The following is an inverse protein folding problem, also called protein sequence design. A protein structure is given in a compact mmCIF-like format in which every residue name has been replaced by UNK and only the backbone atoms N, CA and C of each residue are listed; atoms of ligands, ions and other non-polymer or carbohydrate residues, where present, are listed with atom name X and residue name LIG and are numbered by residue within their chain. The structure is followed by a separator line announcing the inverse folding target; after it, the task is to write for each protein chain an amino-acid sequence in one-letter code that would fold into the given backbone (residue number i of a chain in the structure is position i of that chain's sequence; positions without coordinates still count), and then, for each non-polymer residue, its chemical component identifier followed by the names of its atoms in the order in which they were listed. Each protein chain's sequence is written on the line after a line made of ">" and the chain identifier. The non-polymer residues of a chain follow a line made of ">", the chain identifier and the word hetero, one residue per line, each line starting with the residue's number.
data_IF_014387416568
#
_entry.id   IF_014387416568
#
_cell.length_a   1.000
_cell.length_b   1.000
_cell.length_c   1.000
_cell.angle_alpha   90.00
_cell.angle_beta   90.00
_cell.angle_gamma   90.00
#
_symmetry.space_group_name_H-M   'P 1'
#
loop_
_entity.id
_entity.type
_entity.pdbx_description
1 polymer ?
#
# COMPACT_ATOMS: atom_id res chain seq x y z
N UNK A 1 11.43 -14.78 -21.35
CA UNK A 1 10.13 -14.50 -21.45
C UNK A 1 9.03 -15.13 -21.09
N UNK A 2 8.48 -15.45 -20.16
CA UNK A 2 7.31 -15.74 -19.31
C UNK A 2 6.92 -14.99 -18.30
N UNK A 3 7.90 -14.55 -17.57
CA UNK A 3 8.28 -13.24 -16.89
C UNK A 3 7.29 -12.17 -17.11
N UNK A 4 7.66 -11.43 -17.96
CA UNK A 4 7.10 -10.26 -18.72
C UNK A 4 5.36 -10.68 -19.24
N UNK A 5 5.20 -11.61 -19.47
CA UNK A 5 4.19 -11.81 -19.92
C UNK A 5 3.14 -12.26 -18.48
N UNK A 6 3.61 -12.72 -17.47
CA UNK A 6 2.82 -12.42 -16.13
C UNK A 6 2.33 -11.40 -15.22
N UNK A 7 3.82 -10.46 -15.62
CA UNK A 7 3.80 -9.52 -15.32
C UNK A 7 1.88 -8.32 -16.25
N UNK A 8 2.34 -8.36 -17.64
CA UNK A 8 1.64 -8.23 -17.99
C UNK A 8 0.25 -8.44 -17.71
N UNK A 9 0.03 -9.75 -17.31
CA UNK A 9 -1.42 -10.21 -17.13
C UNK A 9 -1.58 -10.19 -15.80
N UNK A 10 -0.94 -9.11 -14.75
CA UNK A 10 -1.46 -8.83 -13.80
C UNK A 10 -1.78 -7.57 -13.95
N UNK A 11 -0.66 -6.78 -14.80
CA UNK A 11 -1.59 -5.00 -14.90
C UNK A 11 -2.80 -5.28 -15.77
N UNK A 12 -3.19 -5.86 -16.84
CA UNK A 12 -4.07 -6.63 -16.99
C UNK A 12 -5.55 -6.20 -16.75
N UNK A 13 -5.61 -7.41 -15.58
CA UNK A 13 -6.28 -7.36 -14.13
C UNK A 13 -6.69 -6.45 -13.26
N UNK A 14 -5.73 -5.74 -13.26
CA UNK A 14 -5.94 -4.19 -12.56
C UNK A 14 -6.53 -3.15 -13.04
N UNK A 15 -5.79 -3.72 -14.66
CA UNK A 15 -7.29 -2.33 -15.49
C UNK A 15 -8.22 -2.93 -15.73
N UNK A 16 -8.83 -4.15 -16.12
CA UNK A 16 -9.77 -4.71 -15.95
C UNK A 16 -10.93 -4.18 -14.97
N UNK A 17 -10.38 -4.32 -13.38
CA UNK A 17 -11.20 -4.02 -12.77
C UNK A 17 -11.17 -2.40 -12.15
N UNK A 18 -10.02 -1.50 -12.57
CA UNK A 18 -10.39 -0.24 -12.93
C UNK A 18 -11.35 0.19 -13.60
N UNK A 19 -11.36 -0.23 -15.26
CA UNK A 19 -12.36 0.24 -15.88
C UNK A 19 -13.92 -0.58 -15.98
N UNK A 20 -13.84 -1.69 -15.04
CA UNK A 20 -15.59 -2.39 -14.54
C UNK A 20 -16.18 -1.56 -13.02
N UNK A 21 -15.27 -0.79 -12.53
CA UNK A 21 -15.13 -0.01 -11.36
C UNK A 21 -16.01 1.64 -11.91
N UNK A 22 -15.09 1.71 -12.94
CA UNK A 22 -15.92 3.39 -13.52
C UNK A 22 -16.93 3.08 -13.81
N UNK A 23 -16.93 2.15 -14.96
CA UNK A 23 -17.73 1.54 -15.81
C UNK A 23 -19.77 1.88 -14.93
N UNK A 24 -19.27 0.83 -14.10
CA UNK A 24 -20.45 0.66 -13.02
C UNK A 24 -20.57 2.20 -12.40
N UNK A 25 -19.55 2.68 -12.15
CA UNK A 25 -20.23 4.53 -11.28
C UNK A 25 -20.56 5.25 -12.33
N UNK A 26 -20.37 5.20 -13.99
CA UNK A 26 -20.75 5.68 -14.92
C UNK A 26 -22.01 5.43 -15.72
N UNK A 27 -22.39 4.02 -15.73
CA UNK A 27 -23.79 3.69 -15.06
C UNK A 27 -24.97 4.33 -14.20
N UNK A 28 -24.28 4.54 -13.40
CA UNK A 28 -25.41 4.98 -11.95
C UNK A 28 -25.84 3.50 -11.91
N UNK A 29 -25.35 2.32 -12.26
CA UNK A 29 -25.63 1.17 -10.77
C UNK A 29 -24.55 1.62 -9.63
N UNK A 30 -24.09 2.30 -9.02
CA UNK A 30 -23.72 2.20 -7.98
C UNK A 30 -23.76 3.75 -7.79
N UNK A 31 -24.41 4.35 -7.03
CA UNK A 31 -24.97 5.37 -6.52
C UNK A 31 -23.76 5.91 -5.17
N UNK A 32 -23.80 7.38 -5.38
CA UNK A 32 -22.83 8.21 -4.75
C UNK A 32 -22.20 7.66 -3.62
N UNK A 33 -23.16 7.42 -2.38
CA UNK A 33 -22.95 6.44 -1.27
C UNK A 33 -22.14 5.46 -1.54
N UNK A 34 -22.12 4.42 -2.66
CA UNK A 34 -21.42 3.02 -2.34
C UNK A 34 -19.78 3.32 -2.43
N UNK A 35 -19.38 4.35 -2.92
CA UNK A 35 -17.81 4.83 -2.59
C UNK A 35 -17.25 4.29 -0.81
N UNK A 36 -18.19 5.14 -0.45
CA UNK A 36 -18.17 5.42 1.40
C UNK A 36 -18.43 4.10 1.98
N UNK A 37 -19.18 3.31 1.93
CA UNK A 37 -19.91 1.98 1.54
C UNK A 37 -18.41 1.03 1.31
N UNK A 38 -18.35 0.89 -0.31
CA UNK A 38 -16.99 -0.19 -0.43
C UNK A 38 -15.63 0.58 0.28
N UNK A 39 -15.12 1.67 0.78
CA UNK A 39 -14.12 1.70 1.38
C UNK A 39 -14.06 1.51 2.71
N UNK A 40 -15.71 1.48 3.78
CA UNK A 40 -15.39 1.07 4.74
C UNK A 40 -15.46 -1.10 4.79
N UNK A 41 -16.15 -1.02 3.74
CA UNK A 41 -16.24 -2.86 3.90
C UNK A 41 -14.81 -3.10 3.71
N UNK A 42 -13.93 -2.42 2.43
CA UNK A 42 -12.50 -3.03 2.23
C UNK A 42 -11.60 -2.90 3.58
N UNK A 43 -11.22 -1.62 4.47
CA UNK A 43 -10.74 -1.02 5.26
C UNK A 43 -11.31 -2.15 6.59
N UNK A 44 -12.55 -2.12 7.02
CA UNK A 44 -12.66 -2.75 8.47
C UNK A 44 -13.07 -4.64 8.23
N UNK A 45 -13.25 -5.01 7.29
CA UNK A 45 -13.61 -6.19 6.83
C UNK A 45 -12.72 -7.10 5.75
N UNK A 46 -12.69 -6.49 4.68
CA UNK A 46 -11.56 -7.73 3.60
C UNK A 46 -9.93 -7.41 4.17
N UNK A 47 -9.28 -6.08 4.72
CA UNK A 47 -8.28 -6.08 5.03
C UNK A 47 -8.03 -6.93 6.68
N UNK A 48 -9.23 -7.04 8.01
CA UNK A 48 -8.72 -7.71 8.64
C UNK A 48 -8.52 -9.21 8.41
N UNK A 49 -9.43 -9.53 7.55
CA UNK A 49 -9.65 -10.95 6.45
C UNK A 49 -8.57 -11.27 5.68
N UNK A 50 -7.66 -10.61 5.03
CA UNK A 50 -6.34 -10.35 4.47
C UNK A 50 -5.45 -10.76 5.60
N UNK A 51 -5.58 -9.99 6.74
CA UNK A 51 -4.09 -10.19 7.85
C UNK A 51 -4.76 -11.63 8.51
N UNK A 52 -5.68 -11.98 8.63
CA UNK A 52 -5.93 -13.52 9.06
C UNK A 52 -5.59 -14.47 7.87
N UNK A 53 -5.91 -14.27 7.03
CA UNK A 53 -5.52 -15.44 6.11
C UNK A 53 -3.85 -15.43 5.56
N UNK A 54 -3.25 -14.45 5.67
CA UNK A 54 -1.75 -14.15 5.88
C UNK A 54 -0.94 -14.96 6.66
N UNK A 55 -1.69 -15.60 7.55
CA UNK A 55 -0.86 -15.90 8.58
C UNK A 55 -0.77 -17.13 9.07
N UNK A 56 -2.00 -18.01 8.07
CA UNK A 56 -1.99 -19.47 7.94
C UNK A 56 -0.35 -19.78 6.55
N UNK A 57 0.58 -19.32 6.78
CA UNK A 57 1.91 -19.77 6.25
C UNK A 57 2.24 -20.81 7.99
N UNK A 58 2.28 -22.38 6.87
CA UNK A 58 2.87 -23.28 7.20
C UNK A 58 4.28 -22.66 7.87
N UNK A 59 4.62 -22.48 9.18
CA UNK A 59 5.74 -22.21 10.17
C UNK A 59 6.71 -23.81 10.02
N UNK A 60 7.92 -23.35 9.47
CA UNK A 60 8.52 -24.48 9.36
C UNK A 60 10.09 -24.12 10.03
N UNK A 61 10.21 -24.61 11.12
CA UNK A 61 11.47 -24.35 12.16
C UNK A 61 12.91 -24.13 11.28
N UNK A 62 13.52 -24.89 10.09
CA UNK A 62 14.65 -24.68 9.54
C UNK A 62 14.33 -23.03 8.91
N UNK A 63 13.61 -22.46 8.46
CA UNK A 63 13.10 -20.96 7.90
C UNK A 63 13.77 -20.34 8.63
N UNK A 64 13.47 -19.98 9.71
CA UNK A 64 13.61 -19.05 10.78
C UNK A 64 14.45 -18.25 10.68
N UNK A 65 15.57 -18.24 10.00
CA UNK A 65 17.52 -17.72 10.04
C UNK A 65 16.78 -17.12 8.94
N UNK A 66 16.04 -17.44 7.70
CA UNK A 66 16.20 -16.84 6.75
C UNK A 66 14.91 -15.47 7.06
N UNK A 67 13.81 -16.24 7.59
CA UNK A 67 12.64 -15.13 8.04
C UNK A 67 13.24 -13.87 8.23
N UNK A 68 14.20 -14.35 9.66
CA UNK A 68 15.05 -13.31 10.11
C UNK A 68 15.80 -12.21 9.37
N UNK A 69 16.33 -13.06 8.45
CA UNK A 69 16.90 -12.00 7.48
C UNK A 69 16.75 -11.30 6.64
N UNK A 70 15.55 -12.04 6.13
CA UNK A 70 14.62 -10.88 5.61
C UNK A 70 13.36 -9.54 5.96
N UNK A 71 13.38 -10.16 7.83
CA UNK A 71 12.80 -8.83 8.32
C UNK A 71 13.69 -8.02 8.29
N UNK A 72 15.15 -7.73 8.71
CA UNK A 72 16.29 -7.03 8.49
C UNK A 72 16.46 -6.13 7.37
N UNK A 73 16.08 -7.09 6.50
CA UNK A 73 16.47 -6.42 5.04
C UNK A 73 15.46 -5.62 4.73
N UNK A 74 14.07 -6.00 4.86
CA UNK A 74 12.95 -5.59 4.58
C UNK A 74 13.00 -4.10 5.10
N UNK A 75 13.08 -3.90 6.77
CA UNK A 75 13.13 -3.25 7.20
C UNK A 75 14.32 -1.87 7.01
N UNK A 76 15.74 -2.61 6.24
CA UNK A 76 16.77 -1.59 5.89
C UNK A 76 16.41 -0.71 4.58
N UNK A 77 15.62 -1.44 3.73
CA UNK A 77 14.99 -1.70 1.95
C UNK A 77 14.25 -0.07 2.50
N UNK A 78 12.82 -0.60 2.85
CA UNK A 78 12.24 0.45 3.45
C UNK A 78 12.64 1.94 4.17
N UNK A 79 13.68 1.54 5.22
CA UNK A 79 14.07 2.88 5.49
C UNK A 79 14.64 3.83 4.95
N UNK A 80 15.77 2.80 3.93
CA UNK A 80 16.60 3.48 2.89
C UNK A 80 15.22 3.94 1.60
N UNK A 81 14.20 3.50 1.23
CA UNK A 81 13.16 4.29 0.46
C UNK A 81 12.50 5.24 1.09
N UNK A 82 12.56 4.97 2.63
CA UNK A 82 12.05 6.12 3.18
C UNK A 82 12.55 7.65 2.91
N UNK A 83 13.90 7.37 3.68
CA UNK A 83 15.04 8.56 3.28
C UNK A 83 14.96 9.28 1.95
N UNK A 84 15.10 8.42 1.00
CA UNK A 84 14.85 8.94 -0.15
C UNK A 84 13.80 9.62 -0.71
N UNK A 85 12.43 8.94 -0.41
CA UNK A 85 11.19 9.68 -0.88
C UNK A 85 11.11 11.15 0.38
N UNK A 86 11.89 11.09 1.32
CA UNK A 86 11.87 12.81 2.05
C UNK A 86 12.99 13.27 1.40
N UNK A 87 14.17 13.18 1.14
CA UNK A 87 15.08 13.63 0.25
C UNK A 87 14.58 13.99 -1.14
N UNK A 88 13.80 12.99 -1.68
CA UNK A 88 13.06 13.53 -3.22
C UNK A 88 12.34 14.42 -3.24
N UNK A 89 11.05 14.23 -2.02
CA UNK A 89 10.13 15.29 -2.13
C UNK A 89 10.99 16.85 -1.37
N UNK A 90 11.90 16.80 -0.72
CA UNK A 90 12.89 18.14 -0.50
C UNK A 90 13.39 18.85 -1.76
N UNK A 91 13.98 18.01 -2.32
CA UNK A 91 14.72 18.19 -4.16
C UNK A 91 13.68 18.68 -5.09
N UNK A 92 12.51 18.24 -5.45
CA UNK A 92 11.37 18.78 -5.66
C UNK A 92 10.18 19.95 -5.19
N UNK A 93 10.60 20.33 -3.92
CA UNK A 93 10.18 21.40 -3.52
C UNK A 93 8.43 21.08 -3.37
N UNK A 94 8.18 20.00 -3.04
CA UNK A 94 6.61 19.46 -2.95
C UNK A 94 5.91 20.26 -2.40
N UNK A 95 4.93 20.77 -2.64
CA UNK A 95 3.78 21.46 -1.31
C UNK A 95 3.28 20.09 -0.11
N UNK A 96 3.46 20.46 1.35
CA UNK A 96 3.38 19.69 2.18
C UNK A 96 2.25 18.61 2.34
N UNK A 97 0.97 19.60 1.23
CA UNK A 97 -0.22 18.67 1.10
C UNK A 97 -0.35 17.04 0.19
N UNK A 98 1.07 17.39 -0.77
CA UNK A 98 1.29 16.59 -2.08
C UNK A 98 2.23 15.78 -1.44
N UNK A 99 3.17 16.39 -0.33
CA UNK A 99 4.75 15.54 0.00
C UNK A 99 4.26 14.16 0.52
N UNK A 100 3.05 14.36 1.49
CA UNK A 100 2.31 12.89 2.06
C UNK A 100 1.87 11.97 1.42
N UNK A 101 1.33 11.89 0.25
CA UNK A 101 0.76 11.50 -0.58
C UNK A 101 1.71 11.09 -1.39
N UNK A 102 3.52 11.35 -2.15
CA UNK A 102 3.98 11.07 -2.49
C UNK A 102 5.34 10.62 -2.07
N UNK A 103 5.08 10.71 -0.88
CA UNK A 103 5.91 9.72 0.28
C UNK A 103 5.68 8.32 0.35
N UNK A 104 4.13 8.42 0.33
CA UNK A 104 3.58 6.90 0.22
C UNK A 104 3.10 5.95 -1.15
N UNK A 105 3.27 6.77 -1.88
CA UNK A 105 2.96 6.43 -3.15
C UNK A 105 4.79 6.10 -3.66
N UNK A 106 5.81 6.17 -3.03
CA UNK A 106 7.20 5.82 -3.07
C UNK A 106 7.17 4.58 -2.38
N UNK A 107 6.35 4.41 -0.86
CA UNK A 107 6.92 3.55 -0.29
C UNK A 107 6.30 2.22 -0.23
N UNK A 108 4.61 3.08 -0.83
CA UNK A 108 3.76 1.79 -0.64
C UNK A 108 3.04 1.54 -2.09
N UNK A 109 4.04 1.18 -2.86
CA UNK A 109 3.61 0.77 -4.49
C UNK A 109 2.99 -1.23 -4.64
N UNK A 110 2.16 -1.13 -5.48
CA UNK A 110 1.59 -2.70 -5.76
C UNK A 110 2.76 -3.59 -5.36
N UNK A 111 3.57 -3.84 -4.59
CA UNK A 111 4.57 -5.19 -4.37
C UNK A 111 3.57 -6.31 -3.86
N UNK A 112 2.36 -6.28 -3.95
CA UNK A 112 1.73 -7.52 -3.44
C UNK A 112 1.05 -8.25 -4.70
N UNK A 113 0.64 -7.60 -5.59
CA UNK A 113 0.27 -8.48 -6.89
C UNK A 113 1.80 -8.41 -7.38
N UNK A 114 2.48 -7.36 -8.28
CA UNK A 114 3.51 -7.64 -9.11
C UNK A 114 5.12 -8.24 -7.98
N UNK A 115 4.86 -7.92 -7.34
CA UNK A 115 6.37 -8.93 -6.48
C UNK A 115 6.25 -10.25 -6.34
N UNK A 116 4.94 -10.31 -5.88
CA UNK A 116 4.63 -11.81 -5.62
C UNK A 116 4.77 -12.60 -7.04
N UNK A 117 3.80 -11.80 -8.16
CA UNK A 117 3.65 -12.59 -9.25
C UNK A 117 5.78 -12.55 -9.90
N UNK A 118 7.05 -11.83 -9.45
CA UNK A 118 7.79 -12.21 -9.95
C UNK A 118 9.01 -12.67 -9.19
N UNK A 119 8.26 -13.01 -7.62
CA UNK A 119 9.18 -13.38 -6.27
C UNK A 119 8.54 -15.19 -7.41
N UNK A 120 7.44 -15.85 -7.25
CA UNK A 120 6.94 -16.80 -8.06
C UNK A 120 7.16 -17.28 -9.13
N UNK A 121 7.89 -16.35 -9.83
CA UNK A 121 8.69 -17.06 -11.38
C UNK A 121 9.79 -17.25 -10.87
N UNK A 122 10.89 -16.45 -10.25
CA UNK A 122 11.88 -16.53 -9.85
C UNK A 122 12.71 -17.39 -9.12
N UNK A 123 11.49 -17.94 -7.50
CA UNK A 123 12.16 -18.80 -6.52
C UNK A 123 10.88 -19.48 -6.11
N UNK A 124 9.98 -19.59 -7.52
CA UNK A 124 9.02 -20.95 -6.96
C UNK A 124 7.66 -20.64 -5.38
N UNK A 125 7.44 -21.84 -5.63
CA UNK A 125 6.74 -21.98 -3.93
C UNK A 125 7.75 -21.25 -3.07
N UNK A 126 8.69 -22.04 -2.79
CA UNK A 126 9.85 -21.39 -1.78
C UNK A 126 9.79 -19.88 -1.45
N UNK A 127 10.16 -18.99 -2.41
CA UNK A 127 9.60 -17.50 -2.65
C UNK A 127 8.81 -16.80 -2.24
N UNK A 128 7.30 -17.37 -2.57
CA UNK A 128 6.33 -17.06 -1.55
C UNK A 128 5.87 -17.13 -0.37
N UNK A 129 6.73 -18.12 0.07
CA UNK A 129 6.34 -17.85 1.78
C UNK A 129 7.21 -16.63 1.90
N UNK A 130 8.42 -16.42 1.57
CA UNK A 130 9.05 -15.40 2.31
C UNK A 130 8.66 -13.79 1.68
N UNK A 131 8.22 -13.85 0.55
CA UNK A 131 7.27 -12.91 0.11
C UNK A 131 5.82 -12.62 1.00
N UNK A 132 5.58 -13.41 1.41
CA UNK A 132 4.09 -13.25 2.19
C UNK A 132 4.28 -12.75 3.59
N UNK A 133 5.76 -12.96 4.13
CA UNK A 133 6.27 -12.71 5.49
C UNK A 133 6.46 -11.09 5.25
N UNK A 134 7.29 -10.61 3.92
CA UNK A 134 6.93 -9.27 3.11
C UNK A 134 5.86 -8.34 3.03
N UNK A 135 4.68 -9.14 2.99
CA UNK A 135 3.35 -8.62 2.64
C UNK A 135 2.84 -8.15 4.59
N UNK A 136 3.37 -9.15 4.88
CA UNK A 136 3.10 -8.73 6.70
C UNK A 136 3.46 -7.87 7.00
N UNK A 137 4.67 -7.80 7.16
CA UNK A 137 5.53 -6.17 7.74
C UNK A 137 4.69 -5.34 6.69
N UNK A 138 5.26 -5.29 5.54
CA UNK A 138 4.49 -4.16 4.54
C UNK A 138 2.47 -3.79 4.88
N UNK A 139 2.00 -4.78 5.07
CA UNK A 139 0.80 -4.47 5.59
C UNK A 139 0.84 -3.44 7.15
N UNK A 140 1.99 -4.34 7.96
CA UNK A 140 1.91 -3.51 9.49
C UNK A 140 2.56 -1.78 9.03
N UNK A 141 3.29 -1.70 8.35
CA UNK A 141 3.91 -0.31 8.19
C UNK A 141 2.65 0.41 7.30
N UNK A 142 1.81 0.11 6.09
CA UNK A 142 0.92 0.90 5.57
C UNK A 142 -0.29 1.44 6.23
N UNK A 143 -0.41 0.46 7.69
CA UNK A 143 -1.42 0.59 8.22
C UNK A 143 -0.84 1.61 9.49
N UNK A 144 0.20 1.50 9.68
CA UNK A 144 0.67 2.88 10.82
C UNK A 144 1.52 3.84 10.38
N UNK A 145 2.70 3.77 9.60
CA UNK A 145 3.37 4.54 8.95
C UNK A 145 2.27 5.25 7.88
N UNK A 146 2.35 4.75 6.68
CA UNK A 146 1.04 5.15 5.90
C UNK A 146 -0.35 6.07 6.56
N UNK A 147 -0.94 5.43 7.24
CA UNK A 147 -2.01 6.28 7.71
C UNK A 147 -1.88 7.44 8.36
N UNK A 148 -0.84 7.47 9.27
CA UNK A 148 0.06 8.62 10.52
C UNK A 148 0.78 9.84 9.25
N UNK A 149 1.21 9.42 8.15
CA UNK A 149 1.75 10.17 6.91
C UNK A 149 0.48 11.18 6.05
N UNK A 150 -0.60 10.04 6.33
CA UNK A 150 -1.60 10.90 5.26
C UNK A 150 -2.74 11.64 6.34
N UNK A 151 -3.00 11.44 7.72
CA UNK A 151 -3.48 11.98 8.73
C UNK A 151 -2.40 13.44 9.20
N UNK A 152 -1.14 13.58 9.09
CA UNK A 152 -0.44 14.15 9.59
C UNK A 152 -1.04 15.62 9.06
N UNK A 153 -1.56 16.71 10.12
CA UNK A 153 -1.87 18.14 10.07
C UNK A 153 -1.42 18.89 8.77
N UNK A 154 -1.78 18.46 7.79
CA UNK A 154 -1.15 19.92 6.47
C UNK A 154 -1.48 21.27 7.34
N UNK A 155 -0.51 22.07 7.34
CA UNK A 155 -0.34 23.19 7.43
C UNK A 155 -1.61 24.13 7.27
N UNK A 156 -2.09 23.48 6.36
CA UNK A 156 -3.56 24.46 5.31
C UNK A 156 -4.59 24.13 6.33
N UNK A 157 -4.91 22.99 6.89
CA UNK A 157 -6.42 22.75 7.57
C UNK A 157 -6.51 23.23 8.90
N UNK A 158 -4.98 23.30 9.56
CA UNK A 158 -5.10 24.36 10.54
C UNK A 158 -5.43 25.73 10.82
N UNK A 159 -4.91 26.34 9.30
CA UNK A 159 -5.11 27.62 8.95
C UNK A 159 -6.39 27.84 8.51
N UNK A 160 -7.27 27.23 7.94
CA UNK A 160 -8.36 27.90 7.63
C UNK A 160 -9.65 27.31 8.31
N UNK A 161 -9.34 26.32 9.66
CA UNK A 161 -10.13 25.95 11.16
C UNK A 161 -9.93 27.12 12.28
N UNK A 162 -8.45 28.13 12.14
CA UNK A 162 -8.12 29.21 12.60
C UNK A 162 -8.84 30.72 11.83
N UNK A 163 -8.85 30.48 11.27
CA UNK A 163 -9.69 31.75 9.80
C UNK A 163 -11.46 31.47 10.17
N UNK A 164 -11.87 30.36 10.04
CA UNK A 164 -13.05 30.11 10.71
C UNK A 164 -13.66 30.69 11.79
N UNK A 165 -12.79 30.15 12.76
CA UNK A 165 -12.93 30.16 14.19
C UNK A 165 -12.58 31.68 14.30
N UNK A 166 -11.71 32.76 13.97
CA UNK A 166 -12.00 33.85 14.13
C UNK A 166 -13.13 34.74 13.54
N UNK A 167 -13.36 33.86 12.16
CA UNK A 167 -14.74 34.41 11.96
C UNK A 167 -16.15 34.62 12.40
N UNK A 168 -16.38 33.63 13.09
CA UNK A 168 -17.15 33.65 14.13
C UNK A 168 -17.23 34.05 15.60
N UNK A 169 -15.67 34.99 15.80
CA UNK A 169 -15.95 36.06 16.89
C UNK A 169 -15.96 37.46 16.33
#
# INVERSE_FOLDING_TARGET
>A
MNAFIVLLEEMLVLYCILIFGWLAQRFKLLPPMSKLVFTRLLLYVTLPCLIVSSMHLSFEYERVYAVITLIVMSFLFLSITLLYGRWLSKAMQLPDYRSGVFKNLLLFGNQGFIGVAVVFQLFGHEGMFLAAVFNLIYFILIWTYGIAVMNAPTHQYGRIQDLLRQSSD
#
